data_IF_871539216556
#
_entry.id   IF_871539216556
#
_cell.length_a   1.000
_cell.length_b   1.000
_cell.length_c   1.000
_cell.angle_alpha   90.00
_cell.angle_beta   90.00
_cell.angle_gamma   90.00
#
_symmetry.space_group_name_H-M   'P 1'
#
loop_
_entity.id
_entity.type
_entity.pdbx_description
1 polymer ?
#
# COMPACT_ATOMS: atom_id res chain seq x y z
N UNK A 1 -8.75 21.35 13.06
CA UNK A 1 -9.75 21.44 11.94
C UNK A 1 -9.88 20.16 11.25
N UNK A 2 -10.85 19.85 11.25
CA UNK A 2 -11.27 18.12 10.38
C UNK A 2 -10.94 18.82 8.77
N UNK A 3 -10.24 18.77 8.17
CA UNK A 3 -9.76 19.25 6.36
C UNK A 3 -9.60 17.80 5.56
N UNK A 4 -11.38 18.29 4.98
CA UNK A 4 -12.28 17.48 3.85
C UNK A 4 -10.92 16.47 3.12
N UNK A 5 -10.71 15.60 2.45
CA UNK A 5 -9.84 15.12 1.53
C UNK A 5 -10.08 16.10 -0.28
N UNK A 6 -11.25 15.83 -0.31
CA UNK A 6 -11.39 16.63 -1.55
C UNK A 6 -10.46 17.79 -1.69
N UNK A 7 -10.71 18.80 -0.20
CA UNK A 7 -10.50 20.08 -0.01
C UNK A 7 -8.75 20.07 -0.83
N UNK A 8 -7.95 18.67 -0.24
CA UNK A 8 -7.03 18.99 -0.23
C UNK A 8 -6.54 18.51 -1.65
N UNK A 9 -7.20 17.37 -2.39
CA UNK A 9 -6.93 17.21 -3.84
C UNK A 9 -7.45 18.68 -4.51
N UNK A 10 -7.95 19.41 -4.23
CA UNK A 10 -8.51 20.64 -4.89
C UNK A 10 -7.58 21.87 -4.92
N UNK A 11 -6.56 21.53 -4.07
CA UNK A 11 -5.47 22.49 -3.76
C UNK A 11 -6.50 23.94 -3.14
N UNK A 12 -6.62 23.79 -2.15
CA UNK A 12 -7.80 24.61 -0.95
C UNK A 12 -6.83 25.10 0.12
N UNK A 13 -5.80 24.16 0.39
CA UNK A 13 -5.11 24.28 2.14
C UNK A 13 -3.64 24.10 1.63
N UNK A 14 -2.94 25.34 1.85
CA UNK A 14 -1.90 25.68 1.73
C UNK A 14 -0.59 25.33 3.04
N UNK A 15 -0.41 23.98 2.79
CA UNK A 15 1.22 23.91 3.17
C UNK A 15 2.21 22.50 2.38
N UNK A 16 3.25 22.89 2.27
CA UNK A 16 4.06 21.56 1.80
C UNK A 16 4.26 19.91 2.50
N UNK A 17 4.00 20.43 3.37
CA UNK A 17 3.27 19.09 4.58
C UNK A 17 2.44 19.75 5.69
N UNK A 18 1.56 18.46 5.76
CA UNK A 18 0.42 18.65 7.00
C UNK A 18 0.30 17.52 7.28
N UNK A 19 -0.37 17.45 8.86
CA UNK A 19 -0.92 16.19 9.45
C UNK A 19 -2.60 16.32 9.25
N UNK A 20 -3.16 15.68 8.60
CA UNK A 20 -4.31 15.67 8.34
C UNK A 20 -5.37 14.39 9.24
N UNK A 21 -6.73 14.83 9.35
CA UNK A 21 -7.85 13.74 9.62
C UNK A 21 -8.51 13.28 8.74
N UNK A 22 -8.91 12.21 8.28
CA UNK A 22 -10.06 12.34 7.57
C UNK A 22 -10.61 10.63 8.02
N UNK A 23 -12.46 10.35 7.18
CA UNK A 23 -12.42 8.99 7.43
C UNK A 23 -12.18 8.13 6.71
N UNK A 24 -12.41 6.73 7.25
CA UNK A 24 -12.16 5.86 6.04
C UNK A 24 -13.45 6.19 5.00
N UNK A 25 -14.39 6.17 4.86
CA UNK A 25 -15.30 6.83 3.99
C UNK A 25 -14.59 8.14 2.99
N UNK A 26 -14.69 8.83 3.79
CA UNK A 26 -13.74 9.90 2.52
C UNK A 26 -12.49 8.96 1.53
N UNK A 27 -11.57 8.20 2.54
CA UNK A 27 -10.63 7.60 1.40
C UNK A 27 -11.30 6.58 0.74
N UNK A 28 -12.62 6.06 0.90
CA UNK A 28 -13.08 5.39 0.00
C UNK A 28 -13.87 6.08 -1.16
N UNK A 29 -14.34 7.03 -1.11
CA UNK A 29 -15.38 8.21 -1.74
C UNK A 29 -13.97 8.21 -2.81
N UNK A 30 -12.80 8.65 -2.57
CA UNK A 30 -11.79 9.02 -3.38
C UNK A 30 -10.75 8.23 -4.07
N UNK A 31 -11.53 6.67 -3.64
CA UNK A 31 -10.15 5.39 -4.27
C UNK A 31 -10.30 6.02 -5.74
N UNK A 32 -10.82 6.12 -6.79
CA UNK A 32 -10.44 6.37 -7.86
C UNK A 32 -10.06 7.78 -7.91
N UNK A 33 -9.74 8.79 -7.67
CA UNK A 33 -8.78 9.59 -7.87
C UNK A 33 -7.65 8.98 -7.31
N UNK A 34 -7.20 8.43 -6.27
CA UNK A 34 -5.88 8.24 -5.14
C UNK A 34 -5.26 6.90 -5.78
N UNK A 35 -3.79 7.01 -6.45
CA UNK A 35 -3.01 6.09 -6.53
C UNK A 35 -2.11 5.15 -5.49
N UNK A 36 -3.28 4.00 -4.95
CA UNK A 36 -2.69 2.90 -3.67
C UNK A 36 -1.66 2.01 -3.60
N UNK A 37 -1.24 1.94 -5.32
CA UNK A 37 0.26 1.25 -4.98
C UNK A 37 0.97 2.20 -6.74
N UNK A 38 1.52 3.17 -6.07
CA UNK A 38 2.34 3.76 -7.27
C UNK A 38 3.56 2.81 -7.76
N UNK A 39 3.85 2.73 -8.76
CA UNK A 39 4.58 2.09 -9.48
C UNK A 39 6.24 2.81 -8.92
N UNK A 40 6.42 4.26 -8.55
CA UNK A 40 7.39 4.54 -8.47
C UNK A 40 8.30 4.41 -7.36
N UNK A 41 7.75 3.92 -6.01
CA UNK A 41 8.25 3.67 -4.89
C UNK A 41 7.62 2.59 -4.05
N UNK A 42 6.51 2.00 -4.72
CA UNK A 42 6.05 0.71 -3.63
C UNK A 42 6.02 -0.58 -4.14
N UNK A 43 6.09 -1.33 -3.38
CA UNK A 43 6.62 -2.88 -3.47
C UNK A 43 4.91 -2.73 -4.06
N UNK A 44 4.69 -4.16 -4.49
CA UNK A 44 3.38 -4.64 -4.85
C UNK A 44 2.80 -5.00 -3.72
N UNK A 45 1.01 -5.13 -3.91
CA UNK A 45 0.78 -5.62 -2.53
C UNK A 45 0.80 -7.23 -2.42
N UNK A 46 0.89 -7.36 -1.44
CA UNK A 46 1.19 -8.93 -1.35
C UNK A 46 0.89 -8.93 0.34
N UNK A 47 0.42 -8.40 0.77
CA UNK A 47 -0.31 -8.88 2.45
C UNK A 47 -1.36 -9.99 2.31
N UNK A 48 -0.84 -10.82 3.02
CA UNK A 48 -1.36 -12.30 3.24
C UNK A 48 -2.66 -12.23 3.91
N UNK A 49 -3.82 -12.64 3.59
CA UNK A 49 -5.20 -12.35 3.86
C UNK A 49 -5.79 -12.65 5.33
N UNK A 50 -4.34 -13.39 6.19
CA UNK A 50 -5.29 -13.14 8.00
C UNK A 50 -4.39 -11.68 7.90
N UNK A 51 -3.64 -11.49 7.47
CA UNK A 51 -2.79 -10.25 8.09
C UNK A 51 -4.40 -8.80 7.49
N UNK A 52 -4.38 -8.77 6.71
CA UNK A 52 -5.85 -8.07 5.73
C UNK A 52 -7.16 -8.02 6.98
N UNK A 53 -7.35 -9.10 7.44
CA UNK A 53 -8.14 -9.36 8.44
C UNK A 53 -8.13 -9.29 9.53
N UNK A 54 -7.10 -9.04 10.30
CA UNK A 54 -6.09 -8.69 11.53
C UNK A 54 -6.10 -7.23 11.54
N UNK A 55 -5.97 -6.77 10.28
CA UNK A 55 -5.71 -5.21 10.21
C UNK A 55 -7.01 -4.44 10.56
N UNK A 56 -7.79 -4.98 9.58
CA UNK A 56 -9.49 -4.75 9.63
C UNK A 56 -10.20 -4.80 10.92
N UNK A 57 -10.35 -5.59 11.34
CA UNK A 57 -10.23 -5.76 12.88
C UNK A 57 -9.99 -5.26 13.90
N UNK A 58 -8.84 -4.13 13.50
CA UNK A 58 -8.23 -3.33 14.41
C UNK A 58 -9.27 -2.12 14.43
N UNK A 59 -10.24 -1.85 13.44
CA UNK A 59 -11.26 -0.30 13.65
C UNK A 59 -12.47 -0.85 14.34
N UNK A 60 -12.57 -1.75 15.00
CA UNK A 60 -13.63 -2.65 16.07
C UNK A 60 -13.12 -2.55 17.15
N UNK A 61 -11.70 -2.52 17.53
CA UNK A 61 -11.45 -2.62 19.05
C UNK A 61 -10.95 -0.84 19.23
N UNK A 62 -11.37 -0.32 20.31
CA UNK A 62 -10.67 0.92 20.31
C UNK A 62 -9.22 0.80 21.32
N UNK A 63 -8.96 -0.06 21.56
CA UNK A 63 -7.56 -0.03 22.05
C UNK A 63 -6.26 -0.51 21.65
N UNK A 64 -6.79 -0.51 20.11
CA UNK A 64 -5.71 -0.41 18.93
C UNK A 64 -5.70 0.57 18.04
N UNK A 65 -4.27 1.40 18.35
CA UNK A 65 -4.41 2.65 17.25
C UNK A 65 -3.38 2.45 16.34
N UNK A 66 -4.50 2.61 15.24
CA UNK A 66 -3.75 2.13 13.45
C UNK A 66 -3.18 3.74 12.94
N UNK A 67 -1.65 2.90 12.56
CA UNK A 67 -1.04 3.82 12.43
C UNK A 67 -1.06 4.96 11.21
N UNK A 68 -0.55 5.86 11.06
CA UNK A 68 -1.20 6.81 10.47
C UNK A 68 -0.25 6.64 8.55
N UNK A 69 -1.14 7.25 7.73
CA UNK A 69 -0.41 6.96 6.06
C UNK A 69 0.27 8.27 5.70
N UNK A 70 1.05 8.18 4.65
CA UNK A 70 1.35 8.80 3.81
C UNK A 70 0.74 9.19 3.30
N UNK A 71 0.54 10.40 2.47
CA UNK A 71 -0.02 10.71 0.52
C UNK A 71 0.74 11.89 0.60
N UNK A 72 1.05 11.49 -1.56
CA UNK A 72 1.53 12.56 -1.78
C UNK A 72 0.14 13.10 -2.56
N UNK A 73 0.04 14.45 -2.93
CA UNK A 73 -0.84 15.22 -3.83
C UNK A 73 -0.23 16.37 -4.80
N UNK A 74 -0.85 16.85 -5.93
CA UNK A 74 -0.79 17.49 -6.46
C UNK A 74 -0.18 17.30 -8.09
N UNK A 75 -0.09 18.09 -9.15
CA UNK A 75 0.10 18.29 -10.24
C UNK A 75 0.98 17.57 -10.79
N UNK A 76 2.44 16.94 -9.67
CA UNK A 76 3.33 16.06 -10.39
C UNK A 76 2.64 14.53 -10.68
N UNK A 77 1.38 14.63 -10.16
CA UNK A 77 1.03 12.78 -10.33
C UNK A 77 0.24 12.23 -11.68
N UNK A 78 0.91 11.42 -12.01
CA UNK A 78 0.71 11.43 -13.49
C UNK A 78 -0.45 10.65 -13.77
N UNK A 79 -1.23 10.14 -13.46
CA UNK A 79 -2.82 9.87 -13.42
C UNK A 79 -4.38 9.95 -12.95
N UNK A 80 -3.64 10.45 -11.58
CA UNK A 80 -4.57 10.80 -10.53
C UNK A 80 -4.10 11.63 -9.32
N UNK A 81 -4.84 12.42 -8.71
CA UNK A 81 -4.63 13.27 -8.13
C UNK A 81 -4.00 13.39 -6.81
N UNK A 82 -4.20 12.09 -6.52
CA UNK A 82 -3.15 11.59 -5.20
C UNK A 82 -2.79 10.25 -5.14
N UNK A 83 -1.88 9.82 -4.47
CA UNK A 83 -0.85 9.01 -4.37
C UNK A 83 -0.73 8.28 -2.43
N UNK A 84 -0.84 6.68 -2.58
CA UNK A 84 -0.18 6.62 -1.09
C UNK A 84 1.17 6.22 -1.06
N UNK A 85 2.35 6.95 -0.34
CA UNK A 85 3.60 6.81 -0.10
C UNK A 85 3.69 5.90 0.51
N UNK A 86 3.27 5.89 1.81
CA UNK A 86 2.71 4.99 2.92
C UNK A 86 1.59 4.03 3.36
N UNK A 87 1.43 2.78 3.68
CA UNK A 87 0.40 2.63 4.10
C UNK A 87 -0.75 1.40 3.03
N UNK A 88 0.31 1.64 1.53
CA UNK A 88 -0.66 0.58 0.19
C UNK A 88 -0.93 -0.33 1.17
N UNK A 89 -0.63 -1.45 2.01
CA UNK A 89 -1.10 -2.44 2.20
C UNK A 89 -2.72 -2.34 2.95
N UNK A 90 -1.80 -1.32 4.21
CA UNK A 90 -3.71 -0.90 4.94
C UNK A 90 -3.86 -0.34 3.98
N UNK A 91 -4.12 0.95 3.34
CA UNK A 91 -5.49 1.54 2.22
C UNK A 91 -6.02 0.12 1.66
N UNK A 92 -5.15 -0.63 0.91
CA UNK A 92 -5.49 -1.58 0.05
C UNK A 92 -6.57 -2.61 0.87
N UNK A 93 -6.33 -2.93 1.92
CA UNK A 93 -6.68 -4.21 2.46
C UNK A 93 -8.35 -3.37 3.44
N UNK A 94 -8.37 -1.93 3.19
CA UNK A 94 -9.90 -1.37 4.02
C UNK A 94 -10.67 -1.59 2.17
N UNK A 95 -9.98 -1.23 1.77
CA UNK A 95 -10.92 -1.12 0.01
C UNK A 95 -11.50 -2.42 0.09
N UNK A 96 -10.41 -3.76 0.29
CA UNK A 96 -10.83 -4.86 -0.19
C UNK A 96 -12.09 -5.24 1.00
N UNK A 97 -11.88 -5.00 2.29
CA UNK A 97 -12.56 -5.32 2.93
C UNK A 97 -14.23 -4.42 2.90
N UNK A 98 -14.20 -3.27 2.63
CA UNK A 98 -15.97 -2.50 2.01
C UNK A 98 -16.17 -2.95 0.73
N UNK A 99 -15.31 -3.88 -0.50
CA UNK A 99 -15.76 -4.11 -1.27
C UNK A 99 -16.49 -5.73 -1.17
N UNK A 100 -16.14 -6.41 -0.12
CA UNK A 100 -16.20 -7.60 0.10
C UNK A 100 -15.91 -8.69 -0.07
N UNK A 101 -14.52 -8.41 -0.45
CA UNK A 101 -13.10 -9.07 -0.80
C UNK A 101 -12.62 -9.86 0.08
N UNK A 102 -12.42 -9.35 1.73
CA UNK A 102 -11.57 -9.48 2.75
C UNK A 102 -13.26 -9.62 3.92
N UNK A 103 -13.09 -10.57 4.38
CA UNK A 103 -13.87 -10.89 6.03
C UNK A 103 -13.17 -10.38 7.22
N UNK A 104 -13.99 -10.41 8.16
CA UNK A 104 -13.41 -10.27 9.73
C UNK A 104 -13.26 -11.48 10.04
N UNK A 105 -12.11 -11.93 10.99
CA UNK A 105 -11.28 -13.16 11.14
C UNK A 105 -12.71 -13.40 12.21
N UNK A 106 -11.97 -14.88 12.81
CA UNK A 106 -12.68 -15.14 13.71
C UNK A 106 -11.71 -15.54 14.98
N UNK A 107 -12.07 -14.28 15.91
CA UNK A 107 -11.25 -13.71 16.70
C UNK A 107 -12.27 -13.42 18.22
N UNK A 108 -11.54 -13.93 19.46
CA UNK A 108 -12.55 -14.04 20.37
C UNK A 108 -13.01 -12.13 20.53
N UNK A 109 -12.21 -11.46 20.48
CA UNK A 109 -12.40 -10.10 20.60
C UNK A 109 -13.85 -9.44 19.85
N UNK A 110 -13.51 -10.23 18.34
CA UNK A 110 -14.98 -10.00 17.46
C UNK A 110 -16.34 -10.39 17.93
N UNK A 111 -16.30 -11.53 19.05
CA UNK A 111 -17.56 -11.90 19.26
C UNK A 111 -18.65 -11.06 20.32
N UNK A 112 -17.93 -10.60 20.85
CA UNK A 112 -18.90 -9.59 21.74
C UNK A 112 -18.87 -7.75 21.40
N UNK A 113 -19.01 -8.07 20.19
CA UNK A 113 -18.04 -6.19 20.00
C UNK A 113 -19.82 -5.97 20.35
N UNK A 114 -19.50 -4.38 21.51
CA UNK A 114 -20.51 -3.43 21.50
C UNK A 114 -20.79 -2.47 20.71
N UNK A 115 -22.11 -1.93 20.31
CA UNK A 115 -22.02 -0.68 20.43
C UNK A 115 -22.13 0.63 21.07
N UNK A 116 -22.37 1.80 20.38
CA UNK A 116 -22.32 2.96 21.39
C UNK A 116 -23.51 2.82 21.69
N UNK A 117 -24.93 1.90 21.60
CA UNK A 117 -26.28 1.64 22.60
C UNK A 117 -26.15 0.27 23.27
N UNK A 118 -24.83 0.01 23.70
CA UNK A 118 -24.44 -1.27 24.15
C UNK A 118 -25.51 -2.28 23.65
N UNK A 119 -25.67 -2.35 22.46
CA UNK A 119 -25.99 -3.49 21.78
C UNK A 119 -24.56 -4.78 21.70
N UNK A 120 -24.78 -5.53 21.71
CA UNK A 120 -23.91 -6.87 21.48
C UNK A 120 -23.71 -7.33 20.11
N UNK A 121 -22.98 -7.69 19.31
CA UNK A 121 -22.69 -8.07 18.05
C UNK A 121 -21.84 -9.48 18.40
N UNK A 122 -21.99 -10.36 17.18
CA UNK A 122 -20.80 -11.27 16.79
C UNK A 122 -20.64 -10.77 15.79
N UNK A 123 -19.24 -10.45 15.59
CA UNK A 123 -18.62 -9.53 14.25
C UNK A 123 -17.51 -10.90 13.52
N UNK A 124 -17.96 -11.53 14.13
CA UNK A 124 -17.06 -12.80 13.39
C UNK A 124 -17.15 -13.65 11.85
N UNK A 125 -15.96 -13.11 11.32
CA UNK A 125 -16.36 -14.15 9.99
C UNK A 125 -17.34 -13.51 9.07
N UNK A 126 -17.40 -12.33 9.36
CA UNK A 126 -18.59 -11.47 8.37
C UNK A 126 -18.01 -10.63 7.80
N UNK A 127 -18.56 -10.99 6.39
CA UNK A 127 -17.77 -9.68 5.18
C UNK A 127 -19.02 -8.40 5.29
N UNK A 128 -18.05 -7.36 4.29
CA UNK A 128 -19.30 -6.07 4.94
C UNK A 128 -20.58 -6.19 4.58
N UNK A 129 -20.90 -6.80 3.50
CA UNK A 129 -22.44 -7.09 3.10
C UNK A 129 -23.20 -7.05 4.35
N UNK A 130 -22.25 -8.32 5.92
CA UNK A 130 -23.18 -8.97 6.56
C UNK A 130 -23.03 -8.08 7.97
N UNK A 131 -22.24 -7.31 8.04
CA UNK A 131 -22.30 -6.55 9.36
C UNK A 131 -23.63 -5.54 9.52
N UNK A 132 -24.01 -5.37 10.60
CA UNK A 132 -24.81 -4.13 11.23
C UNK A 132 -24.67 -3.11 11.63
N UNK A 133 -25.61 -2.47 10.93
CA UNK A 133 -25.31 -0.81 10.07
C UNK A 133 -24.62 0.11 11.52
N UNK A 134 -24.55 -0.34 12.97
CA UNK A 134 -23.75 0.30 13.47
C UNK A 134 -22.16 0.01 13.32
N UNK A 135 -21.94 -1.36 13.08
CA UNK A 135 -20.63 -1.97 12.94
C UNK A 135 -19.93 -1.08 11.42
N UNK A 136 -20.39 -1.45 10.47
CA UNK A 136 -20.42 -0.38 9.31
C UNK A 136 -19.89 0.94 9.57
N UNK A 137 -21.53 1.95 10.63
CA UNK A 137 -20.62 3.46 10.92
C UNK A 137 -19.49 3.64 11.35
N UNK A 138 -19.43 2.23 12.55
CA UNK A 138 -17.99 2.89 13.38
C UNK A 138 -16.93 2.39 12.58
N UNK A 139 -16.65 1.60 11.39
CA UNK A 139 -15.70 1.56 10.21
C UNK A 139 -15.72 2.73 9.36
N UNK A 140 -16.56 3.57 8.75
CA UNK A 140 -16.59 4.34 8.09
C UNK A 140 -16.41 5.78 8.77
N UNK A 141 -16.61 5.93 10.15
CA UNK A 141 -16.24 7.11 10.79
C UNK A 141 -14.85 7.04 11.16
N UNK A 142 -14.12 5.91 11.48
CA UNK A 142 -12.92 6.20 11.75
C UNK A 142 -11.87 7.00 11.32
N UNK A 143 -11.68 7.67 12.18
CA UNK A 143 -10.65 8.78 11.59
C UNK A 143 -8.89 8.56 11.61
N UNK A 144 -8.69 8.04 10.46
CA UNK A 144 -7.75 7.78 9.78
C UNK A 144 -6.41 9.01 10.13
N UNK A 145 -5.38 9.61 10.42
CA UNK A 145 -3.98 10.28 10.78
C UNK A 145 -3.56 10.08 9.56
N UNK A 146 -3.10 11.34 8.64
CA UNK A 146 -2.54 10.99 7.16
C UNK A 146 -1.26 12.46 6.89
N UNK A 147 -0.57 11.90 6.93
CA UNK A 147 0.84 12.88 6.55
C UNK A 147 0.69 13.16 5.65
N UNK A 148 0.31 14.86 4.78
CA UNK A 148 0.07 14.87 3.27
C UNK A 148 0.99 15.53 2.96
N UNK A 149 1.68 15.29 1.93
CA UNK A 149 3.22 15.92 1.20
C UNK A 149 2.28 16.69 -0.63
N UNK A 150 2.71 18.03 -0.52
CA UNK A 150 1.91 18.30 -1.86
C UNK A 150 3.25 18.60 -2.85
N UNK A 151 2.82 18.34 -4.16
CA UNK A 151 3.62 19.10 -5.11
C UNK A 151 5.08 18.50 -5.07
N UNK A 152 5.51 17.29 -4.49
CA UNK A 152 6.77 16.49 -4.51
C UNK A 152 7.12 16.41 -6.01
N UNK A 153 8.13 16.05 -6.42
CA UNK A 153 8.57 15.26 -8.02
C UNK A 153 8.37 14.30 -7.21
N UNK A 154 8.56 13.16 -7.98
CA UNK A 154 8.95 11.76 -7.92
C UNK A 154 10.36 11.19 -7.94
N UNK A 155 10.97 11.96 -7.84
CA UNK A 155 12.61 11.71 -6.61
C UNK A 155 12.91 12.54 -5.70
N UNK A 156 11.82 13.75 -5.17
CA UNK A 156 11.39 13.89 -3.78
C UNK A 156 10.93 13.29 -3.04
N UNK A 157 9.74 12.77 -3.84
CA UNK A 157 8.83 11.64 -2.89
C UNK A 157 9.62 10.10 -2.67
N UNK A 158 10.05 9.68 -4.01
CA UNK A 158 11.42 8.50 -3.32
C UNK A 158 12.14 8.89 -2.27
N UNK A 159 12.88 9.80 -2.26
CA UNK A 159 13.93 9.93 -1.29
C UNK A 159 13.17 10.56 -0.02
N UNK A 160 11.96 10.93 0.30
CA UNK A 160 10.69 11.28 1.05
C UNK A 160 10.26 9.96 1.93
N UNK A 161 10.10 8.71 0.62
CA UNK A 161 9.70 7.28 1.57
C UNK A 161 10.70 6.90 1.76
N UNK A 162 12.13 6.77 1.37
CA UNK A 162 12.98 6.17 1.76
C UNK A 162 13.66 6.90 3.72
N UNK A 163 14.11 7.66 3.32
CA UNK A 163 14.75 8.61 4.34
C UNK A 163 14.04 9.24 5.57
N UNK A 164 12.45 9.15 5.45
CA UNK A 164 11.29 10.02 6.70
C UNK A 164 10.52 8.55 6.83
N UNK A 165 9.96 8.22 5.73
CA UNK A 165 8.76 6.77 6.53
C UNK A 165 9.48 5.96 6.47
N UNK A 166 10.38 5.35 5.97
CA UNK A 166 11.18 3.74 6.25
C UNK A 166 11.62 3.50 7.68
N UNK A 167 11.58 4.50 8.59
CA UNK A 167 12.16 4.70 9.71
C UNK A 167 11.69 3.36 10.71
N UNK A 168 10.17 2.37 10.28
CA UNK A 168 9.54 1.34 10.88
C UNK A 168 10.54 -0.01 10.61
N UNK A 169 10.37 -0.13 9.35
CA UNK A 169 10.77 -1.29 8.36
C UNK A 169 11.69 -0.88 7.77
N UNK A 170 12.83 -1.77 7.68
CA UNK A 170 13.84 -1.73 7.26
C UNK A 170 13.74 -2.30 5.86
N UNK A 171 13.75 -1.14 4.74
CA UNK A 171 13.60 -1.43 3.26
C UNK A 171 14.81 -1.94 3.07
N UNK A 172 14.71 -3.82 2.29
CA UNK A 172 16.09 -4.09 1.54
C UNK A 172 16.51 -3.64 0.60
N UNK A 173 17.59 -3.73 0.14
CA UNK A 173 18.44 -2.71 -0.78
C UNK A 173 18.04 -2.48 -2.45
N UNK A 174 16.97 -3.19 -2.49
CA UNK A 174 16.13 -3.06 -3.71
C UNK A 174 15.42 -2.29 -3.87
N UNK A 175 14.24 -2.41 -2.79
CA UNK A 175 13.48 -1.71 -2.32
C UNK A 175 13.65 0.16 -1.91
N UNK A 176 15.04 0.27 -1.58
CA UNK A 176 15.91 1.44 -1.71
C UNK A 176 15.89 2.32 -3.41
N UNK A 177 16.53 1.01 -3.73
CA UNK A 177 16.69 1.27 -5.05
C UNK A 177 15.80 1.69 -6.14
N UNK A 178 14.21 1.25 -5.71
CA UNK A 178 13.49 1.00 -6.61
C UNK A 178 12.62 2.54 -6.60
N UNK A 179 12.55 3.04 -5.01
CA UNK A 179 12.44 4.50 -4.47
C UNK A 179 12.85 5.67 -5.39
N UNK A 180 14.54 5.24 -5.13
CA UNK A 180 15.40 6.55 -5.73
C UNK A 180 14.54 6.33 -7.34
N UNK A 181 13.53 6.67 -8.16
CA UNK A 181 13.31 6.37 -9.16
C UNK A 181 14.29 7.26 -10.32
N UNK A 182 14.94 6.04 -11.02
CA UNK A 182 16.05 6.49 -12.05
C UNK A 182 15.20 5.24 -13.20
N UNK A 183 15.81 5.99 -14.94
CA UNK A 183 15.15 5.11 -16.02
C UNK A 183 15.74 3.52 -16.02
N UNK A 184 16.53 3.36 -15.25
CA UNK A 184 17.22 2.29 -14.62
C UNK A 184 16.03 0.95 -14.24
N UNK A 185 15.53 1.79 -12.67
CA UNK A 185 14.59 0.81 -11.98
C UNK A 185 13.11 1.35 -12.51
N UNK A 186 12.77 1.97 -13.24
CA UNK A 186 11.43 1.35 -13.92
C UNK A 186 11.45 1.05 -15.22
N UNK A 187 12.57 0.65 -16.07
CA UNK A 187 12.36 -0.65 -17.20
C UNK A 187 12.68 -1.90 -16.33
N UNK A 188 13.38 -1.93 -15.51
CA UNK A 188 14.04 -3.20 -14.46
C UNK A 188 12.73 -3.42 -14.15
N UNK A 189 11.36 -2.94 -13.40
CA UNK A 189 10.17 -2.77 -12.91
C UNK A 189 9.12 -2.73 -14.21
N UNK A 190 9.54 -2.34 -15.26
CA UNK A 190 8.15 -2.84 -16.50
C UNK A 190 8.66 -4.20 -16.98
N UNK A 191 9.95 -4.69 -16.83
CA UNK A 191 10.38 -6.19 -17.13
C UNK A 191 10.21 -6.86 -16.22
N UNK A 192 10.17 -6.87 -15.07
CA UNK A 192 9.65 -7.48 -14.10
C UNK A 192 8.40 -8.27 -14.19
N UNK A 193 7.21 -7.17 -14.65
CA UNK A 193 5.98 -7.03 -14.65
C UNK A 193 5.31 -7.69 -15.84
N UNK A 194 5.72 -7.23 -17.25
CA UNK A 194 5.69 -7.75 -18.72
C UNK A 194 6.06 -9.49 -18.64
N UNK A 195 7.36 -10.21 -17.67
CA UNK A 195 7.67 -11.39 -17.82
C UNK A 195 7.62 -11.34 -18.80
N UNK A 196 8.44 -10.71 -20.08
CA UNK A 196 8.62 -10.93 -21.83
C UNK A 196 8.81 -11.77 -22.43
N UNK A 197 9.70 -13.05 -21.53
CA UNK A 197 10.76 -14.25 -21.82
C UNK A 197 10.07 -15.75 -21.46
N UNK A 198 8.88 -15.39 -20.45
CA UNK A 198 8.32 -16.53 -19.38
C UNK A 198 9.70 -16.93 -18.67
N UNK A 199 10.43 -15.93 -18.20
CA UNK A 199 11.83 -16.24 -17.81
C UNK A 199 11.21 -16.50 -16.05
N UNK A 200 10.31 -15.81 -15.81
CA UNK A 200 9.95 -15.71 -14.00
C UNK A 200 8.64 -17.11 -13.99
N UNK A 201 8.56 -17.91 -14.83
CA UNK A 201 7.63 -18.91 -14.79
C UNK A 201 7.99 -19.74 -14.36
N UNK A 202 7.40 -20.45 -13.33
CA UNK A 202 7.54 -21.08 -12.45
C UNK A 202 8.07 -22.47 -13.47
N UNK A 203 9.05 -23.09 -13.28
CA UNK A 203 9.15 -24.11 -13.86
C UNK A 203 9.02 -25.69 -13.28
N UNK A 204 8.03 -26.56 -13.24
CA UNK A 204 7.57 -27.21 -11.92
C UNK A 204 9.02 -28.78 -11.85
N UNK A 205 10.06 -28.77 -12.85
CA UNK A 205 10.61 -29.35 -13.40
C UNK A 205 12.03 -29.41 -12.55
N UNK A 206 12.46 -28.71 -11.97
CA UNK A 206 13.86 -28.69 -11.14
C UNK A 206 15.12 -27.87 -11.99
N UNK A 207 14.79 -27.43 -13.09
CA UNK A 207 15.86 -26.89 -13.75
C UNK A 207 16.06 -25.20 -13.42
N UNK A 208 17.07 -25.29 -14.00
CA UNK A 208 18.02 -23.34 -13.55
C UNK A 208 17.40 -22.43 -13.42
N UNK A 209 16.53 -22.10 -14.15
CA UNK A 209 15.12 -21.36 -14.61
C UNK A 209 14.47 -21.29 -13.26
N UNK A 210 14.34 -21.95 -12.31
CA UNK A 210 13.48 -22.00 -11.12
C UNK A 210 13.96 -21.44 -10.09
N UNK A 211 15.38 -21.65 -9.77
CA UNK A 211 16.38 -20.54 -8.54
C UNK A 211 16.06 -19.56 -9.35
N UNK A 212 15.65 -18.92 -10.47
CA UNK A 212 15.30 -17.45 -11.02
C UNK A 212 14.19 -17.26 -10.73
N UNK A 213 13.33 -18.11 -10.75
CA UNK A 213 11.71 -17.81 -11.14
C UNK A 213 11.38 -18.35 -9.66
N UNK A 214 11.78 -19.24 -8.84
CA UNK A 214 11.22 -19.36 -7.61
C UNK A 214 11.79 -18.32 -6.37
N UNK A 215 12.12 -17.59 -6.09
CA UNK A 215 11.95 -16.22 -5.69
C UNK A 215 10.66 -15.71 -6.21
N UNK A 216 9.57 -16.47 -5.08
CA UNK A 216 8.35 -15.59 -5.20
C UNK A 216 8.55 -14.43 -5.38
N UNK A 217 7.63 -13.51 -6.05
CA UNK A 217 7.99 -11.95 -6.08
C UNK A 217 7.98 -11.34 -4.73
N UNK A 218 8.09 -11.96 -3.58
CA UNK A 218 8.40 -11.57 -2.72
C UNK A 218 9.79 -10.92 -2.50
N UNK A 219 9.14 -9.17 -1.97
CA UNK A 219 9.82 -8.12 -2.12
C UNK A 219 10.82 -8.06 -2.81
N UNK A 220 10.21 -7.82 -4.28
CA UNK A 220 11.17 -7.65 -5.50
C UNK A 220 12.49 -8.47 -5.70
N UNK A 221 12.33 -9.63 -5.65
CA UNK A 221 13.87 -10.37 -5.93
C UNK A 221 13.84 -10.47 -7.32
N UNK A 222 12.91 -10.17 -7.57
CA UNK A 222 13.17 -10.49 -9.22
C UNK A 222 14.13 -9.13 -9.98
N UNK A 223 13.34 -7.90 -9.34
CA UNK A 223 13.85 -6.93 -9.85
C UNK A 223 15.12 -6.26 -9.56
N UNK A 224 15.85 -7.20 -8.65
CA UNK A 224 17.10 -7.52 -8.13
C UNK A 224 17.90 -8.00 -8.99
N UNK A 225 17.08 -9.42 -9.64
CA UNK A 225 18.02 -10.20 -10.24
C UNK A 225 17.92 -9.35 -11.50
N UNK A 226 16.97 -8.97 -12.31
CA UNK A 226 17.02 -8.04 -13.38
C UNK A 226 18.39 -6.87 -13.22
N UNK A 227 17.87 -6.07 -12.21
CA UNK A 227 19.10 -5.20 -12.26
C UNK A 227 20.36 -5.22 -12.19
N UNK A 228 20.87 -6.64 -11.34
CA UNK A 228 22.19 -7.34 -11.13
C UNK A 228 22.75 -7.56 -12.55
N UNK A 229 21.50 -8.02 -14.01
CA UNK A 229 21.64 -8.52 -15.46
C UNK A 229 21.86 -7.50 -15.94
N UNK A 230 21.20 -6.77 -15.92
CA UNK A 230 21.43 -5.45 -16.62
C UNK A 230 22.70 -4.32 -16.21
N UNK A 231 23.23 -4.49 -15.12
CA UNK A 231 24.50 -4.17 -14.40
C UNK A 231 25.41 -4.43 -15.14
N UNK A 232 25.29 -6.26 -15.07
CA UNK A 232 26.82 -6.69 -15.49
C UNK A 232 26.88 -6.74 -17.65
N UNK A 233 25.93 -6.32 -18.06
CA UNK A 233 25.78 -6.43 -19.46
C UNK A 233 25.81 -5.25 -19.89
N UNK A 234 25.97 -3.45 -18.35
CA UNK A 234 26.45 -2.55 -19.05
C UNK A 234 28.13 -2.44 -18.97
N UNK A 235 28.27 -2.85 -17.91
CA UNK A 235 30.06 -3.02 -17.62
C UNK A 235 30.59 -4.37 -18.60
N UNK A 236 31.19 -3.74 -19.83
CA UNK A 236 32.17 -4.75 -20.25
C UNK A 236 33.00 -5.82 -20.21
N UNK A 237 32.65 -6.37 -18.61
CA UNK A 237 33.87 -7.19 -18.00
C UNK A 237 32.90 -8.41 -18.30
N UNK A 238 31.47 -8.70 -19.29
CA UNK A 238 31.50 -9.78 -19.60
C UNK A 238 32.10 -10.36 -20.84
N UNK A 239 32.70 -9.70 -21.69
CA UNK A 239 33.13 -10.28 -22.98
C UNK A 239 35.08 -10.15 -23.03
N UNK A 240 35.58 -10.43 -21.75
CA UNK A 240 36.59 -10.87 -21.20
C UNK A 240 36.91 -12.27 -20.45
#
# INVERSE_FOLDING_TARGET
MLVQLSDLLDGKVDANVQRVFFTNQDLWNMREEIEVSPDAYQRFFHAELEWQQLYVASFFNPMVVIPEIALRIGKNIPKRSGEVMDGCQRVSSGFAFKSGDVALPEIDTLKYWTDENESVYDLRGNFWKDLPRTAKKTFEDYQMAAQVYRDLTPEQAGWTFVSVLNNTNTLNAQEKRQAISSDMSRTVQQWARLNPLGMFDTIKDGTTLEYIAGAEHKRLDVDKTLAELCYMLSTDDFLK
#
